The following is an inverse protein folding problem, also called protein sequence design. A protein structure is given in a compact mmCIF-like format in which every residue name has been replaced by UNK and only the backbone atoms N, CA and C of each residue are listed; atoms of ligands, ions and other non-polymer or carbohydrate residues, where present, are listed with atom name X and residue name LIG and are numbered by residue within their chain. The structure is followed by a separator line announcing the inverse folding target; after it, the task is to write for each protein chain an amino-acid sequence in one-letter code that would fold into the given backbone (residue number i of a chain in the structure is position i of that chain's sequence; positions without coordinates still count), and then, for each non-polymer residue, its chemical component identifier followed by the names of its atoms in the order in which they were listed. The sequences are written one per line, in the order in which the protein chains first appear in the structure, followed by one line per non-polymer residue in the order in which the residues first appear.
data_IF_880011544407
#
_entry.id   IF_880011544407
#
_cell.length_a   1.000
_cell.length_b   1.000
_cell.length_c   1.000
_cell.angle_alpha   90.00
_cell.angle_beta   90.00
_cell.angle_gamma   90.00
#
_symmetry.space_group_name_H-M   'P 1'
#
loop_
_entity.id
_entity.type
_entity.pdbx_description
1 polymer ?
#
# COMPACT_ATOMS: atom_id res chain seq x y z
N UNK A 1 1.06 -22.87 -40.25
CA UNK A 1 0.29 -21.61 -39.50
C UNK A 1 0.54 -21.09 -37.93
N UNK A 2 0.91 -19.95 -37.44
CA UNK A 2 1.66 -19.39 -36.52
C UNK A 2 0.46 -19.28 -35.74
N UNK A 3 0.01 -20.01 -34.76
CA UNK A 3 -1.02 -19.36 -33.71
C UNK A 3 -0.42 -18.42 -32.59
N UNK A 4 -0.90 -17.20 -33.16
CA UNK A 4 -0.52 -15.86 -32.26
C UNK A 4 -1.01 -15.93 -30.73
N UNK A 5 -0.08 -15.59 -29.70
CA UNK A 5 -0.54 -16.04 -28.16
C UNK A 5 -1.66 -15.17 -27.86
N UNK A 6 -2.51 -15.63 -27.54
CA UNK A 6 -3.58 -15.06 -26.78
C UNK A 6 -3.82 -15.94 -25.00
N UNK A 7 -3.48 -15.39 -24.21
CA UNK A 7 -3.45 -16.60 -23.16
C UNK A 7 -4.86 -15.64 -22.25
N UNK A 8 -5.70 -16.24 -22.38
CA UNK A 8 -6.94 -16.15 -22.50
C UNK A 8 -7.28 -15.96 -20.55
N UNK A 9 -6.70 -15.83 -19.77
CA UNK A 9 -7.08 -15.76 -18.30
C UNK A 9 -6.36 -14.87 -17.55
N UNK A 10 -5.33 -14.36 -17.66
CA UNK A 10 -4.97 -12.93 -16.87
C UNK A 10 -5.41 -11.60 -16.57
N UNK A 11 -6.10 -11.42 -15.79
CA UNK A 11 -7.11 -10.09 -15.79
C UNK A 11 -6.03 -9.01 -14.96
N UNK A 12 -6.09 -7.66 -15.50
CA UNK A 12 -5.32 -6.55 -14.65
C UNK A 12 -6.01 -7.02 -13.16
N UNK A 13 -5.26 -6.55 -12.07
CA UNK A 13 -5.54 -6.72 -10.86
C UNK A 13 -5.38 -5.38 -10.24
N UNK A 14 -6.36 -5.05 -8.91
CA UNK A 14 -5.95 -3.20 -8.01
C UNK A 14 -5.65 -3.56 -7.14
N UNK A 15 -4.81 -2.56 -6.54
CA UNK A 15 -3.75 -2.43 -5.50
C UNK A 15 -4.40 -1.04 -5.03
N UNK A 16 -4.81 -1.04 -3.44
CA UNK A 16 -4.31 0.53 -3.17
C UNK A 16 -3.76 0.68 -1.53
N UNK A 17 -2.45 1.62 -1.74
CA UNK A 17 -1.89 1.80 -0.62
C UNK A 17 -2.50 2.77 0.27
N UNK A 18 -3.20 3.26 1.99
CA UNK A 18 -3.66 3.46 2.57
C UNK A 18 -2.50 4.06 3.44
N UNK A 19 -3.31 5.18 4.20
CA UNK A 19 -2.25 6.05 5.12
C UNK A 19 -3.46 6.18 6.06
N UNK A 20 -3.19 5.64 7.29
CA UNK A 20 -4.08 5.70 8.21
C UNK A 20 -3.78 6.82 9.56
N UNK A 21 -4.47 7.67 10.32
CA UNK A 21 -4.27 8.22 11.42
C UNK A 21 -4.93 7.58 12.30
N UNK A 22 -3.93 6.59 13.35
CA UNK A 22 -4.67 6.00 14.56
C UNK A 22 -5.23 6.49 15.83
N UNK A 23 -4.82 8.13 15.90
CA UNK A 23 -5.48 9.00 16.64
C UNK A 23 -6.92 9.53 16.22
N UNK A 24 -7.26 9.20 14.80
CA UNK A 24 -8.18 9.59 14.69
C UNK A 24 -9.27 8.28 14.28
N UNK A 25 -9.30 6.81 14.87
CA UNK A 25 -10.51 6.14 14.52
C UNK A 25 -10.05 5.67 12.87
N UNK A 26 -8.76 5.56 12.25
CA UNK A 26 -7.84 5.23 11.07
C UNK A 26 -8.52 6.08 10.05
N UNK A 27 -8.37 7.32 10.50
CA UNK A 27 -8.98 8.39 9.40
C UNK A 27 -8.32 8.64 8.57
N UNK A 28 -8.22 8.40 6.93
CA UNK A 28 -7.77 8.35 5.67
C UNK A 28 -6.98 9.70 5.61
N UNK A 29 -5.37 9.61 5.58
CA UNK A 29 -4.81 10.86 5.71
C UNK A 29 -4.54 11.07 4.12
N UNK A 30 -4.04 9.97 2.92
CA UNK A 30 -3.73 9.57 1.58
C UNK A 30 -3.85 8.47 1.61
N UNK A 31 -4.02 8.28 0.16
CA UNK A 31 -3.88 6.90 -0.46
C UNK A 31 -3.09 6.97 -1.93
N UNK A 32 -2.34 5.98 -2.48
CA UNK A 32 -1.83 5.50 -3.91
C UNK A 32 -3.35 6.15 -4.59
N UNK A 33 -4.55 6.23 -4.34
CA UNK A 33 -5.81 5.77 -5.49
C UNK A 33 -5.42 4.39 -5.87
N UNK A 34 -6.14 3.93 -6.72
CA UNK A 34 -6.28 2.62 -7.59
C UNK A 34 -5.05 2.38 -8.42
N UNK A 35 -4.08 1.51 -7.94
CA UNK A 35 -2.94 0.93 -9.02
C UNK A 35 -3.97 -0.78 -9.66
N UNK A 36 -3.53 -0.40 -10.94
CA UNK A 36 -3.48 -1.67 -11.91
C UNK A 36 -2.22 -2.18 -11.98
N UNK A 37 -2.25 -3.18 -12.46
CA UNK A 37 -1.31 -4.44 -12.78
C UNK A 37 -1.62 -5.25 -12.96
N UNK A 38 -0.75 -6.55 -14.10
CA UNK A 38 -0.80 -7.89 -14.55
C UNK A 38 -0.80 -8.70 -12.86
N UNK A 39 -1.50 -9.93 -12.48
CA UNK A 39 -1.07 -10.50 -11.71
C UNK A 39 0.83 -11.07 -11.47
N UNK A 40 1.15 -10.47 -10.63
CA UNK A 40 2.85 -10.65 -10.37
C UNK A 40 3.58 -9.69 -10.89
N UNK A 41 2.82 -8.79 -11.07
CA UNK A 41 3.81 -7.53 -11.74
C UNK A 41 4.21 -6.05 -10.39
N UNK A 42 5.06 -6.16 -9.75
CA UNK A 42 5.81 -5.27 -9.24
C UNK A 42 4.98 -4.24 -8.88
N UNK A 43 4.27 -3.96 -7.78
CA UNK A 43 3.53 -2.32 -7.00
C UNK A 43 4.28 -1.39 -6.84
N UNK A 44 5.18 -1.96 -6.39
CA UNK A 44 6.59 -1.02 -6.30
C UNK A 44 7.02 -0.20 -7.29
N UNK A 45 7.08 -0.67 -8.43
CA UNK A 45 7.51 -0.13 -9.62
C UNK A 45 6.32 1.17 -10.25
N UNK A 46 5.46 1.09 -9.36
CA UNK A 46 3.97 2.05 -9.74
C UNK A 46 4.11 2.91 -8.83
N UNK A 47 4.34 2.74 -7.51
CA UNK A 47 4.27 3.27 -6.50
C UNK A 47 4.96 3.10 -5.02
N UNK A 48 5.43 4.43 -4.25
CA UNK A 48 6.23 4.36 -3.43
C UNK A 48 5.87 5.44 -2.34
N UNK A 49 6.23 4.87 -1.00
CA UNK A 49 5.43 5.61 0.32
C UNK A 49 6.00 6.88 0.60
N UNK A 50 7.58 6.79 -0.07
CA UNK A 50 8.49 7.54 0.20
C UNK A 50 8.10 9.32 0.60
N UNK A 51 7.39 9.93 -0.38
CA UNK A 51 7.53 11.32 -1.00
C UNK A 51 5.72 11.37 0.15
N UNK A 52 5.10 10.80 -0.16
CA UNK A 52 3.22 10.73 1.12
C UNK A 52 4.18 10.68 2.56
N UNK A 53 4.77 9.64 3.30
CA UNK A 53 5.79 9.57 4.16
C UNK A 53 6.71 10.75 4.68
N UNK A 54 7.67 11.66 3.91
CA UNK A 54 7.97 12.88 4.15
C UNK A 54 7.34 14.09 4.32
N UNK A 55 6.16 13.79 3.46
CA UNK A 55 5.25 15.18 4.11
C UNK A 55 4.31 14.85 5.37
N UNK A 56 3.66 13.63 5.61
CA UNK A 56 3.38 13.22 7.08
C UNK A 56 4.46 13.57 7.98
N UNK A 57 5.42 12.80 8.13
CA UNK A 57 6.32 13.10 8.99
C UNK A 57 6.48 14.25 9.38
N UNK A 58 6.40 15.45 8.29
CA UNK A 58 6.91 16.87 8.39
C UNK A 58 5.48 17.69 9.49
N UNK A 59 4.72 16.97 9.32
CA UNK A 59 3.26 17.26 10.29
C UNK A 59 2.93 16.99 10.99
N UNK A 60 4.26 16.02 11.54
CA UNK A 60 4.33 15.12 13.04
C UNK A 60 4.07 14.45 13.39
N UNK A 61 3.25 13.58 12.29
CA UNK A 61 2.94 11.91 12.28
C UNK A 61 4.64 10.85 12.25
N UNK A 62 4.03 9.94 13.19
CA UNK A 62 5.06 8.83 13.10
C UNK A 62 4.81 7.81 12.70
N UNK A 63 5.19 6.98 12.11
CA UNK A 63 4.82 5.50 11.36
C UNK A 63 4.63 4.61 12.74
N UNK A 64 3.73 3.99 13.16
CA UNK A 64 3.30 2.61 13.97
C UNK A 64 3.83 1.49 13.16
N UNK A 65 3.03 1.23 11.91
CA UNK A 65 3.50 0.24 11.06
C UNK A 65 3.18 0.52 9.92
N UNK A 66 4.07 -0.41 9.10
CA UNK A 66 3.75 -0.32 6.99
C UNK A 66 3.93 -1.71 7.24
N UNK A 67 2.52 -2.00 6.41
CA UNK A 67 2.80 -2.98 5.62
C UNK A 67 2.86 -3.26 4.41
N UNK A 68 3.31 -2.38 3.52
CA UNK A 68 3.04 -1.94 2.33
C UNK A 68 4.82 -2.26 2.05
N UNK A 69 5.96 -1.10 2.50
CA UNK A 69 7.07 -1.00 2.72
C UNK A 69 7.97 -2.24 3.51
N UNK A 70 7.97 -3.55 3.62
CA UNK A 70 8.56 -4.24 4.13
C UNK A 70 9.66 -4.30 3.45
N UNK A 71 10.74 -4.54 4.54
CA UNK A 71 12.75 -4.25 4.14
C UNK A 71 12.86 -5.66 3.28
N UNK A 72 13.14 -5.64 2.18
CA UNK A 72 13.50 -6.74 1.21
C UNK A 72 12.38 -7.59 0.65
N UNK A 73 11.23 -6.88 0.35
CA UNK A 73 10.01 -7.32 -0.15
C UNK A 73 9.54 -6.54 -1.03
N UNK A 74 9.66 -7.15 -2.41
CA UNK A 74 9.05 -6.35 -3.40
C UNK A 74 7.39 -6.88 -3.31
N UNK A 75 6.15 -5.83 -3.10
CA UNK A 75 5.44 -6.34 -3.15
C UNK A 75 4.43 -6.13 -4.56
N UNK A 76 3.91 -7.48 -4.86
CA UNK A 76 3.03 -7.96 -6.27
C UNK A 76 2.04 -7.64 -6.80
N UNK A 77 1.21 -7.36 -7.57
CA UNK A 77 -0.11 -7.69 -7.82
C UNK A 77 -0.60 -9.41 -7.48
N UNK A 78 -1.55 -9.31 -6.62
CA UNK A 78 -1.80 -10.63 -6.20
C UNK A 78 -2.67 -11.43 -7.32
N UNK A 79 -3.41 -13.01 -7.34
CA UNK A 79 -3.80 -12.95 -8.80
C UNK A 79 -5.13 -13.46 -7.89
N UNK A 80 -5.70 -13.01 -6.87
CA UNK A 80 -7.11 -12.64 -6.60
C UNK A 80 -7.83 -11.76 -7.39
N UNK A 81 -8.80 -12.72 -8.46
CA UNK A 81 -9.83 -12.00 -9.14
C UNK A 81 -11.19 -11.04 -8.16
N UNK A 82 -11.09 -11.28 -7.09
CA UNK A 82 -12.49 -10.80 -6.16
C UNK A 82 -12.27 -9.74 -5.58
N UNK A 83 -10.63 -9.45 -4.83
CA UNK A 83 -10.41 -8.81 -4.26
C UNK A 83 -9.79 -7.57 -4.71
N UNK A 84 -10.00 -6.21 -3.87
CA UNK A 84 -8.98 -5.41 -4.47
C UNK A 84 -7.63 -5.56 -3.42
N UNK A 85 -6.40 -5.35 -3.66
CA UNK A 85 -5.52 -6.21 -2.18
C UNK A 85 -5.30 -4.31 -1.88
N UNK A 86 -5.40 -4.41 -0.52
CA UNK A 86 -5.00 -3.06 0.78
C UNK A 86 -3.70 -3.37 1.48
N UNK A 87 -2.69 -2.30 1.44
CA UNK A 87 -1.81 -2.23 2.38
C UNK A 87 -2.56 -0.97 3.05
N UNK A 88 -1.95 -1.23 4.20
CA UNK A 88 -2.15 -0.06 5.13
C UNK A 88 -1.03 0.20 5.90
N UNK A 89 -1.13 1.90 6.14
CA UNK A 89 0.55 1.96 6.83
C UNK A 89 0.03 3.53 7.74
N UNK A 90 0.00 2.78 9.03
CA UNK A 90 -0.74 3.51 10.51
C UNK A 90 0.32 4.45 10.67
N UNK A 91 -0.30 5.48 10.91
CA UNK A 91 0.27 6.76 11.57
C UNK A 91 0.03 7.51 12.56
N UNK A 92 0.81 7.98 13.63
CA UNK A 92 0.20 8.37 14.89
C UNK A 92 1.08 10.03 15.49
N UNK A 93 0.49 10.65 15.71
CA UNK A 93 1.02 11.89 16.11
C UNK A 93 1.24 11.77 17.98
N UNK A 94 0.78 10.70 18.40
CA UNK A 94 1.68 10.99 19.92
C UNK A 94 2.67 9.85 19.55
N UNK A 95 3.60 10.53 21.00
CA UNK A 95 4.86 9.78 21.18
C UNK A 95 4.43 8.45 21.79
N UNK A 96 5.21 7.68 21.68
CA UNK A 96 5.01 6.08 22.11
C UNK A 96 5.39 5.83 23.70
N UNK A 97 4.95 6.90 24.53
CA UNK A 97 5.41 7.18 25.71
C UNK A 97 4.01 7.68 26.61
N UNK A 98 2.67 6.74 26.52
CA UNK A 98 1.80 6.72 27.62
C UNK A 98 0.94 5.63 27.46
N UNK A 99 1.51 4.76 28.33
CA UNK A 99 1.16 3.03 28.47
C UNK A 99 1.63 2.52 29.62
N UNK A 100 2.39 2.95 30.52
CA UNK A 100 2.88 2.73 32.23
C UNK A 100 2.01 3.56 32.80
N UNK A 101 0.69 2.74 33.50
CA UNK A 101 0.05 2.94 35.20
C UNK A 101 -0.17 1.84 34.89
#
# INVERSE_FOLDING_TARGET
MAETSENPEAETQEAVINFIDLDQNGKQLTSSGVLRGMPGESINDLYSGEIPLKVIKKAGYKVVFNNFDIPGVTQRFSNNKVMIQIFTIGLSKKDSTEGNN
#
